data_IF_884760344979
#
_entry.id   IF_884760344979
#
_cell.length_a   1.000
_cell.length_b   1.000
_cell.length_c   1.000
_cell.angle_alpha   90.00
_cell.angle_beta   90.00
_cell.angle_gamma   90.00
#
_symmetry.space_group_name_H-M   'P 1'
#
loop_
_entity.id
_entity.type
_entity.pdbx_description
1 polymer ?
#
# COMPACT_ATOMS: atom_id res chain seq x y z
N UNK A 1 -0.72 19.47 0.74
CA UNK A 1 -1.81 18.80 0.15
C UNK A 1 -2.16 17.77 1.30
N UNK A 2 -3.56 17.82 1.56
CA UNK A 2 -4.26 16.44 2.03
C UNK A 2 -4.48 15.19 1.67
N UNK A 3 -3.86 14.42 2.15
CA UNK A 3 -3.43 12.86 1.33
C UNK A 3 -5.06 12.26 1.29
N UNK A 4 -5.53 11.95 0.05
CA UNK A 4 -6.44 10.71 0.03
C UNK A 4 -6.59 9.79 0.89
N UNK A 5 -7.84 9.39 1.25
CA UNK A 5 -8.15 8.12 2.11
C UNK A 5 -7.53 7.00 1.68
N UNK A 6 -7.39 5.80 2.29
CA UNK A 6 -7.29 4.73 1.81
C UNK A 6 -8.53 4.27 2.78
N UNK A 7 -8.92 3.36 1.55
CA UNK A 7 -10.65 2.44 2.18
C UNK A 7 -10.09 1.40 1.38
N UNK A 8 -10.01 0.04 2.25
CA UNK A 8 -9.79 -1.10 1.21
C UNK A 8 -10.99 -1.68 0.37
N UNK A 9 -11.25 -2.22 -0.64
CA UNK A 9 -12.26 -2.25 -1.33
C UNK A 9 -11.72 -2.95 -3.22
N UNK A 10 -12.55 -2.95 -3.99
CA UNK A 10 -12.20 -3.84 -4.85
C UNK A 10 -12.21 -3.37 -6.36
N UNK A 11 -11.46 -3.84 -7.44
CA UNK A 11 -11.72 -2.84 -8.80
C UNK A 11 -13.03 -2.25 -9.55
N UNK A 12 -13.77 -3.54 -9.64
CA UNK A 12 -14.76 -3.26 -10.00
C UNK A 12 -16.08 -2.57 -9.27
N UNK A 13 -16.04 -2.15 -8.02
CA UNK A 13 -16.83 -1.86 -7.53
C UNK A 13 -15.84 0.04 -6.78
N UNK A 14 -17.32 1.00 -6.89
CA UNK A 14 -16.91 2.15 -6.20
C UNK A 14 -17.90 2.63 -5.26
N UNK A 15 -17.67 3.95 -4.58
CA UNK A 15 -19.00 4.24 -4.00
C UNK A 15 -20.13 4.50 -4.54
N UNK A 16 -19.77 4.98 -5.40
CA UNK A 16 -21.30 5.25 -6.74
C UNK A 16 -21.71 4.05 -7.14
N UNK A 17 -21.25 2.45 -7.10
CA UNK A 17 -21.62 1.74 -7.73
C UNK A 17 -20.65 0.80 -9.04
N UNK A 18 -21.32 -0.20 -9.49
CA UNK A 18 -20.27 -0.98 -10.11
C UNK A 18 -19.15 0.40 -11.43
N UNK A 19 -18.03 0.08 -11.35
CA UNK A 19 -17.25 0.53 -12.45
C UNK A 19 -17.49 -0.39 -13.64
N UNK A 20 -17.79 -0.46 -14.47
CA UNK A 20 -18.36 -1.28 -15.97
C UNK A 20 -16.96 -1.43 -16.86
N UNK A 21 -16.29 -0.26 -16.66
CA UNK A 21 -15.10 -0.59 -18.02
C UNK A 21 -13.78 -0.47 -17.27
N UNK A 22 -13.24 -1.78 -17.75
CA UNK A 22 -12.05 -2.16 -17.45
C UNK A 22 -10.73 -1.22 -17.67
N UNK A 23 -11.10 -0.18 -18.57
CA UNK A 23 -9.93 0.42 -19.31
C UNK A 23 -9.69 1.60 -18.13
N UNK A 24 -10.01 1.78 -17.48
CA UNK A 24 -9.98 2.85 -16.27
C UNK A 24 -8.83 2.11 -15.25
N UNK A 25 -8.73 0.62 -15.45
CA UNK A 25 -7.81 0.09 -14.33
C UNK A 25 -6.53 -0.49 -15.38
N UNK A 26 -6.79 0.03 -16.65
CA UNK A 26 -5.34 -0.01 -17.12
C UNK A 26 -5.37 1.49 -18.26
N UNK A 27 -5.07 2.34 -17.86
CA UNK A 27 -4.54 3.66 -18.36
C UNK A 27 -3.34 3.35 -19.18
N UNK A 28 -3.71 4.33 -20.30
CA UNK A 28 -2.34 4.38 -21.15
C UNK A 28 -1.22 5.12 -20.53
N UNK A 29 0.26 5.00 -21.04
CA UNK A 29 1.49 4.92 -20.56
C UNK A 29 1.38 6.38 -20.40
N UNK A 30 0.87 7.31 -21.55
CA UNK A 30 1.29 8.59 -21.42
C UNK A 30 0.04 9.10 -20.16
N UNK A 31 -0.97 8.63 -19.96
CA UNK A 31 -1.73 9.18 -18.55
C UNK A 31 -1.15 8.73 -17.15
N UNK A 32 -0.64 7.70 -17.26
CA UNK A 32 -0.19 7.57 -15.73
C UNK A 32 0.83 8.04 -15.77
N UNK A 33 2.17 8.35 -16.73
CA UNK A 33 3.02 9.77 -16.56
C UNK A 33 2.58 10.52 -16.57
N UNK A 34 1.63 11.24 -16.73
CA UNK A 34 1.12 12.61 -16.76
C UNK A 34 0.91 12.48 -15.19
N UNK A 35 -0.16 11.76 -14.70
CA UNK A 35 -0.28 11.77 -13.13
C UNK A 35 0.54 11.37 -12.12
N UNK A 36 1.64 10.84 -13.04
CA UNK A 36 2.37 10.68 -11.46
C UNK A 36 3.68 12.05 -11.48
N UNK A 37 4.03 12.73 -12.92
CA UNK A 37 4.47 13.93 -12.76
C UNK A 37 3.34 15.10 -12.08
N UNK A 38 2.05 15.05 -12.24
CA UNK A 38 1.23 16.00 -11.10
C UNK A 38 1.96 15.76 -9.81
N UNK A 39 1.87 14.27 -9.86
CA UNK A 39 2.00 13.87 -8.23
C UNK A 39 3.23 14.65 -7.73
N UNK A 40 4.27 14.48 -8.29
CA UNK A 40 5.82 14.70 -8.09
C UNK A 40 6.10 13.42 -7.77
N UNK A 41 5.54 12.21 -8.15
CA UNK A 41 5.83 10.70 -8.34
C UNK A 41 5.62 10.78 -6.82
N UNK A 42 4.74 11.33 -5.90
CA UNK A 42 4.50 11.60 -4.44
C UNK A 42 3.09 10.13 -3.99
N UNK A 43 2.88 9.56 -3.65
CA UNK A 43 1.94 8.34 -3.36
C UNK A 43 0.83 9.61 -3.03
N UNK A 44 -0.59 9.79 -3.62
CA UNK A 44 -1.50 10.54 -2.85
C UNK A 44 -2.11 9.90 -1.59
N UNK A 45 -1.92 9.16 -1.28
CA UNK A 45 -2.71 8.54 0.12
C UNK A 45 -1.41 8.70 1.07
N UNK A 46 -0.68 7.87 0.80
CA UNK A 46 0.76 8.01 2.17
C UNK A 46 1.58 8.71 1.87
N UNK A 47 1.80 9.75 0.85
CA UNK A 47 3.01 10.76 0.67
C UNK A 47 4.09 9.59 0.54
N UNK A 48 4.47 8.74 0.36
CA UNK A 48 5.81 7.96 -0.44
C UNK A 48 6.19 8.12 -1.83
N UNK A 49 7.07 8.53 -1.60
CA UNK A 49 7.56 9.30 -2.82
C UNK A 49 8.67 8.78 -3.71
N UNK A 50 8.59 7.80 -4.88
CA UNK A 50 9.28 7.42 -5.49
C UNK A 50 9.50 7.50 -7.39
N UNK A 51 10.23 7.36 -7.76
CA UNK A 51 10.27 7.99 -9.65
C UNK A 51 10.11 6.24 -10.01
N UNK A 52 10.22 5.19 -9.83
CA UNK A 52 9.79 3.78 -9.90
C UNK A 52 8.40 2.90 -9.15
N UNK A 53 7.71 1.71 -10.00
CA UNK A 53 7.36 1.61 -9.27
C UNK A 53 5.93 1.72 -8.62
N UNK A 54 5.32 3.57 -9.08
CA UNK A 54 3.99 4.16 -8.60
C UNK A 54 2.94 3.53 -9.60
N UNK A 55 1.92 3.42 -9.08
CA UNK A 55 0.49 2.81 -9.99
C UNK A 55 0.10 4.31 -10.09
N UNK A 56 -1.13 3.81 -10.88
CA UNK A 56 -2.29 5.23 -10.13
C UNK A 56 -3.97 4.67 -10.58
N UNK A 57 -4.12 4.93 -9.17
CA UNK A 57 -5.77 4.14 -9.24
C UNK A 57 -6.46 5.25 -9.61
N UNK A 58 -7.39 4.98 -10.14
CA UNK A 58 -8.70 5.82 -10.44
C UNK A 58 -10.10 6.18 -9.72
N UNK A 59 -9.79 7.74 -9.22
CA UNK A 59 -10.71 8.41 -8.59
C UNK A 59 -12.01 9.31 -8.88
N UNK A 60 -12.19 8.68 -10.40
CA UNK A 60 -13.17 9.50 -10.98
C UNK A 60 -14.19 8.55 -10.79
N UNK A 61 -15.90 8.97 -11.00
CA UNK A 61 -16.98 8.90 -10.56
C UNK A 61 -17.91 7.65 -11.61
N UNK A 62 -17.57 8.00 -13.03
CA UNK A 62 -18.00 7.52 -13.73
C UNK A 62 -17.85 6.55 -14.73
N UNK A 63 -17.01 5.65 -14.58
CA UNK A 63 -16.36 4.82 -15.26
C UNK A 63 -15.96 5.12 -16.04
N UNK A 64 -15.38 6.27 -16.69
CA UNK A 64 -14.82 6.96 -17.90
C UNK A 64 -14.01 8.14 -17.64
N UNK A 65 -12.75 7.48 -18.07
CA UNK A 65 -11.51 8.93 -18.19
C UNK A 65 -11.40 10.02 -18.90
N UNK A 66 -11.31 11.45 -18.72
CA UNK A 66 -11.25 12.34 -18.96
C UNK A 66 -9.32 12.61 -19.30
N UNK A 67 -9.00 12.29 -18.04
CA UNK A 67 -7.33 13.01 -17.91
C UNK A 67 -6.97 12.80 -17.09
N UNK A 68 -5.86 13.15 -16.72
CA UNK A 68 -4.55 12.53 -15.34
C UNK A 68 -5.25 12.59 -13.97
N UNK A 69 -6.36 14.18 -14.03
CA UNK A 69 -6.74 14.58 -12.96
C UNK A 69 -8.33 13.36 -12.39
N UNK A 70 -8.35 12.43 -13.17
CA UNK A 70 -9.49 11.19 -12.69
C UNK A 70 -8.57 10.12 -11.73
N UNK A 71 -7.30 10.31 -11.94
CA UNK A 71 -6.15 9.19 -11.33
C UNK A 71 -5.55 10.38 -10.46
N UNK A 72 -5.34 9.03 -9.26
CA UNK A 72 -4.16 9.60 -8.37
C UNK A 72 -3.23 8.84 -8.12
N UNK A 73 -2.09 9.22 -8.16
CA UNK A 73 -0.61 8.38 -7.49
C UNK A 73 -0.64 7.31 -6.47
N UNK A 74 -0.54 6.25 -6.80
CA UNK A 74 -0.28 5.66 -5.62
C UNK A 74 0.43 4.32 -5.62
N UNK A 75 1.15 4.59 -4.32
CA UNK A 75 2.66 3.83 -4.12
C UNK A 75 1.99 2.22 -4.62
N UNK A 76 2.73 1.25 -4.72
CA UNK A 76 2.22 -0.06 -4.85
C UNK A 76 1.65 -0.93 -3.37
N UNK A 77 1.88 -0.66 -2.19
CA UNK A 77 1.26 -0.78 -0.86
C UNK A 77 -0.19 0.23 -0.68
N UNK A 78 -0.23 1.27 -1.08
CA UNK A 78 -1.57 1.80 -1.25
C UNK A 78 -2.35 1.45 -1.88
N UNK A 79 -2.03 0.90 -3.60
CA UNK A 79 -2.56 0.42 -4.68
C UNK A 79 -3.42 -0.65 -4.65
N UNK A 80 -2.57 -1.39 -3.75
CA UNK A 80 -3.32 -2.48 -3.64
C UNK A 80 -4.39 -2.76 -2.47
N UNK A 81 -4.76 -1.94 -1.76
CA UNK A 81 -5.64 -1.70 -1.01
C UNK A 81 -6.90 -1.70 -1.58
N UNK A 82 -7.10 -0.94 -2.65
CA UNK A 82 -8.37 -1.01 -3.81
C UNK A 82 -8.38 -2.21 -4.43
N UNK A 83 -7.74 -3.13 -4.76
CA UNK A 83 -7.41 -4.17 -5.43
C UNK A 83 -7.47 -5.15 -4.91
N UNK A 84 -8.35 -5.26 -3.69
CA UNK A 84 -8.25 -6.91 -2.95
C UNK A 84 -8.15 -8.21 -3.75
N UNK A 85 -9.01 -8.09 -4.78
CA UNK A 85 -9.23 -9.58 -5.72
C UNK A 85 -7.76 -9.67 -6.25
N UNK A 86 -6.80 -8.85 -6.44
CA UNK A 86 -5.34 -9.02 -7.14
C UNK A 86 -4.22 -9.68 -6.07
N UNK A 87 -4.82 -9.12 -4.52
CA UNK A 87 -3.63 -9.09 -3.90
C UNK A 87 -3.55 -10.86 -3.60
N UNK A 88 -4.21 -11.80 -3.75
CA UNK A 88 -3.86 -13.14 -3.43
C UNK A 88 -3.16 -13.70 -4.65
N UNK A 89 -3.26 -13.02 -5.78
CA UNK A 89 -3.14 -13.77 -6.94
C UNK A 89 -0.88 -13.28 -6.97
N UNK A 90 -1.27 -11.87 -6.57
CA UNK A 90 0.22 -11.62 -6.97
C UNK A 90 0.84 -11.55 -5.00
N UNK A 91 0.17 -12.61 -4.19
CA UNK A 91 0.79 -12.79 -3.23
C UNK A 91 1.65 -11.84 -2.30
N UNK A 92 0.48 -10.65 -2.26
CA UNK A 92 1.50 -8.98 -1.89
C UNK A 92 0.64 -8.90 -0.72
N UNK A 93 -0.08 -9.35 0.16
CA UNK A 93 -0.43 -8.47 1.49
C UNK A 93 -1.62 -9.36 1.53
N UNK A 94 -1.88 -9.41 3.26
CA UNK A 94 -2.81 -10.29 4.04
C UNK A 94 -3.78 -9.23 4.75
N UNK A 95 -5.00 -9.46 5.45
CA UNK A 95 -5.23 -8.94 6.05
C UNK A 95 -5.37 -9.49 7.49
N UNK A 96 -4.84 -7.80 8.48
CA UNK A 96 -4.52 -8.50 9.65
C UNK A 96 -6.07 -7.10 10.68
N UNK A 97 -5.31 -7.48 12.12
CA UNK A 97 -5.95 -6.73 12.82
C UNK A 97 -5.21 -5.88 13.65
N UNK A 98 -5.22 -4.62 13.07
CA UNK A 98 -4.17 -3.84 13.94
C UNK A 98 -4.89 -2.17 14.03
N UNK A 99 -5.80 -2.13 14.77
CA UNK A 99 -6.54 -0.86 15.39
C UNK A 99 -5.74 0.01 15.44
N UNK A 100 -4.31 0.34 16.12
CA UNK A 100 -3.63 1.14 16.57
C UNK A 100 -3.02 1.87 15.54
N UNK A 101 -2.87 1.70 14.28
CA UNK A 101 -2.40 2.81 13.48
C UNK A 101 -3.18 2.73 12.16
N UNK A 102 -3.18 3.64 11.22
CA UNK A 102 -3.86 3.54 10.06
C UNK A 102 -3.39 2.47 8.89
N UNK A 103 -3.75 2.83 7.97
CA UNK A 103 -3.42 1.53 6.78
C UNK A 103 -2.35 2.79 6.20
N UNK A 104 -1.84 4.06 5.98
CA UNK A 104 -1.04 4.71 5.42
C UNK A 104 0.18 4.34 6.35
N UNK A 105 -0.05 4.55 7.63
CA UNK A 105 1.23 4.35 8.80
C UNK A 105 1.91 3.22 8.61
N UNK A 106 0.70 2.07 8.23
CA UNK A 106 1.42 0.64 8.78
C UNK A 106 2.31 0.40 6.89
N UNK A 107 1.70 1.04 6.27
CA UNK A 107 2.65 0.54 4.63
C UNK A 107 4.05 1.48 4.62
N UNK A 108 4.14 3.17 5.73
CA UNK A 108 5.50 3.13 5.69
C UNK A 108 6.02 1.90 6.74
N UNK A 109 6.13 1.35 7.93
CA UNK A 109 6.02 0.71 8.55
C UNK A 109 7.33 -0.77 7.71
N UNK A 110 6.05 -1.04 6.85
CA UNK A 110 6.59 -2.16 6.24
C UNK A 110 7.22 -1.43 5.26
N UNK A 111 7.58 -0.08 4.43
CA UNK A 111 8.76 -0.35 3.76
C UNK A 111 10.24 -0.24 4.49
N UNK A 112 10.05 0.52 5.28
CA UNK A 112 11.45 0.41 6.55
C UNK A 112 11.98 -0.76 6.69
N UNK A 113 11.20 -1.82 7.77
CA UNK A 113 11.09 -3.07 7.57
C UNK A 113 11.50 -4.05 6.70
N UNK A 114 11.42 -4.06 5.19
CA UNK A 114 12.15 -4.63 4.16
C UNK A 114 13.25 -3.84 3.88
N UNK A 115 13.24 -2.51 4.06
CA UNK A 115 14.86 -2.04 3.39
C UNK A 115 15.64 -2.10 4.43
N UNK A 116 15.35 -2.56 6.20
CA UNK A 116 16.32 -2.85 7.17
C UNK A 116 16.40 -4.23 7.17
N UNK A 117 15.37 -4.74 6.78
CA UNK A 117 15.84 -6.51 6.80
C UNK A 117 16.37 -7.42 6.04
N UNK A 118 17.21 -6.59 4.95
CA UNK A 118 17.86 -6.89 4.15
C UNK A 118 19.27 -6.26 4.37
N UNK A 119 19.27 -5.73 5.63
CA UNK A 119 20.76 -4.93 6.15
C UNK A 119 21.12 -6.36 6.86
N UNK A 120 22.37 -5.65 7.72
CA UNK A 120 23.04 -6.45 9.01
C UNK A 120 22.93 -5.88 10.05
N UNK A 121 23.10 -6.45 11.48
CA UNK A 121 23.16 -6.22 12.71
C UNK A 121 21.75 -5.86 13.31
N UNK A 122 21.77 -5.12 14.47
CA UNK A 122 20.44 -4.97 15.14
C UNK A 122 19.41 -4.83 14.49
N UNK A 123 19.68 -3.68 13.70
CA UNK A 123 18.43 -3.29 12.88
C UNK A 123 17.44 -4.16 12.01
N UNK A 124 18.86 -5.37 11.48
CA UNK A 124 17.39 -5.89 11.07
C UNK A 124 17.06 -7.15 11.62
N UNK A 125 17.35 -7.17 12.41
CA UNK A 125 16.81 -8.13 13.87
C UNK A 125 15.90 -7.73 14.47
N UNK A 126 15.63 -6.33 14.97
CA UNK A 126 14.34 -5.40 15.19
C UNK A 126 13.95 -5.80 14.10
N UNK A 127 13.65 -5.45 12.65
CA UNK A 127 12.87 -5.64 11.32
C UNK A 127 12.62 -6.79 11.48
N UNK A 128 12.81 -8.21 11.79
CA UNK A 128 12.81 -9.19 11.56
C UNK A 128 11.52 -9.93 12.63
N UNK A 129 11.98 -9.02 13.97
CA UNK A 129 11.34 -9.25 14.95
C UNK A 129 9.35 -8.60 14.89
N UNK A 130 9.54 -6.84 14.22
CA UNK A 130 8.69 -6.03 13.30
C UNK A 130 7.42 -6.64 13.00
N UNK A 131 8.00 -7.65 11.75
CA UNK A 131 7.68 -8.18 10.67
C UNK A 131 6.50 -9.37 11.53
N UNK A 132 7.70 -10.35 11.97
CA UNK A 132 7.01 -11.66 12.74
C UNK A 132 5.84 -10.62 13.59
N UNK A 133 6.00 -10.02 14.32
CA UNK A 133 4.86 -9.12 14.97
C UNK A 133 3.46 -9.11 14.50
N UNK A 134 3.71 -8.33 13.49
CA UNK A 134 2.92 -7.78 12.23
C UNK A 134 1.88 -9.08 11.71
N UNK A 135 3.18 -10.39 11.05
CA UNK A 135 1.93 -11.37 10.77
C UNK A 135 1.13 -12.19 11.77
N UNK A 136 1.91 -12.10 12.95
CA UNK A 136 0.84 -12.56 14.20
C UNK A 136 -0.21 -12.29 14.42
N UNK A 137 -0.70 -10.65 14.07
CA UNK A 137 -1.87 -10.10 13.89
C UNK A 137 -3.13 -10.78 12.37
N UNK A 138 -2.31 -11.18 11.92
CA UNK A 138 -3.31 -12.51 10.80
C UNK A 138 -4.64 -13.02 11.84
N UNK A 139 -3.92 -13.96 12.84
CA UNK A 139 -4.91 -14.64 13.63
C UNK A 139 -5.92 -14.02 14.30
N UNK A 140 -6.12 -12.61 14.49
CA UNK A 140 -7.09 -11.78 15.24
C UNK A 140 -8.02 -11.35 14.42
N UNK A 141 -7.19 -11.40 12.77
CA UNK A 141 -8.26 -11.31 11.41
C UNK A 141 -8.89 -12.20 11.34
N UNK A 142 -8.45 -13.84 11.39
CA UNK A 142 -9.70 -14.72 11.23
C UNK A 142 -10.58 -14.24 12.56
N UNK A 143 -9.89 -14.87 13.46
CA UNK A 143 -10.72 -14.83 15.05
C UNK A 143 -12.32 -13.80 14.81
N UNK A 144 -11.74 -12.69 14.18
CA UNK A 144 -12.78 -11.33 13.86
C UNK A 144 -13.61 -11.47 13.00
N UNK A 145 -12.86 -11.79 11.47
CA UNK A 145 -13.87 -11.76 10.50
C UNK A 145 -13.80 -12.92 9.36
N UNK A 146 -13.17 -13.80 10.47
CA UNK A 146 -13.06 -15.62 9.85
C UNK A 146 -12.38 -15.46 8.26
N UNK A 147 -11.15 -14.19 8.16
CA UNK A 147 -10.35 -14.80 7.19
C UNK A 147 -8.98 -13.74 7.48
N UNK A 148 -8.33 -14.08 7.17
CA UNK A 148 -6.23 -13.00 6.60
C UNK A 148 -6.86 -12.98 5.02
N UNK A 149 -7.56 -13.65 4.32
CA UNK A 149 -7.56 -13.60 2.99
C UNK A 149 -7.68 -12.55 2.21
N UNK A 150 -7.05 -11.41 1.62
CA UNK A 150 -7.62 -10.56 0.87
C UNK A 150 -9.07 -11.17 -0.41
N UNK A 151 -8.51 -12.39 -0.52
CA UNK A 151 -9.22 -12.57 -1.66
C UNK A 151 -10.60 -13.08 -0.69
N UNK A 152 -10.79 -13.65 -0.10
CA UNK A 152 -12.16 -13.85 0.62
C UNK A 152 -12.78 -12.34 1.40
N UNK A 153 -12.06 -11.78 1.53
CA UNK A 153 -12.90 -10.49 2.20
C UNK A 153 -13.32 -9.70 0.59
N UNK A 154 -12.04 -9.44 -0.38
CA UNK A 154 -12.92 -8.92 -1.92
C UNK A 154 -14.40 -9.88 -2.21
N UNK A 155 -14.24 -10.93 -2.29
CA UNK A 155 -15.69 -11.84 -2.83
C UNK A 155 -16.79 -11.68 -1.18
N UNK A 156 -16.61 -11.03 -0.30
CA UNK A 156 -17.67 -10.86 0.40
C UNK A 156 -18.10 -9.81 0.14
N UNK A 157 -16.76 -8.64 -0.30
CA UNK A 157 -17.32 -7.07 -0.84
C UNK A 157 -17.97 -6.77 -1.98
N UNK A 158 -17.60 -7.96 -2.85
CA UNK A 158 -18.50 -8.30 -4.31
C UNK A 158 -19.64 -9.07 -4.44
N UNK A 159 -19.81 -10.29 -3.66
CA UNK A 159 -20.89 -10.44 -4.03
C UNK A 159 -22.26 -10.68 -3.02
N UNK A 160 -21.69 -10.03 -1.60
CA UNK A 160 -22.72 -9.60 -0.61
C UNK A 160 -23.08 -8.16 0.11
N UNK A 161 -22.18 -7.31 -0.96
CA UNK A 161 -22.23 -6.11 -0.06
C UNK A 161 -23.44 -4.84 -1.34
N UNK A 162 -24.54 -4.34 -0.84
CA UNK A 162 -25.02 -3.89 -1.36
C UNK A 162 -24.34 -2.54 -1.85
N UNK A 163 -24.96 -1.88 -2.96
CA UNK A 163 -23.75 -0.03 -3.28
C UNK A 163 -23.97 0.47 -1.82
N UNK A 164 -25.28 0.94 -1.26
CA UNK A 164 -25.10 1.29 0.08
C UNK A 164 -24.23 1.20 1.37
N UNK A 165 -23.74 -0.17 1.33
CA UNK A 165 -23.53 -1.09 2.56
C UNK A 165 -21.85 -1.00 1.80
N UNK A 166 -21.10 -0.82 0.23
CA UNK A 166 -20.09 -0.84 0.08
C UNK A 166 -19.49 0.37 0.16
N UNK A 167 -20.02 1.25 0.38
CA UNK A 167 -20.40 3.21 0.42
C UNK A 167 -19.76 3.28 1.86
N UNK A 168 -20.37 2.07 2.78
CA UNK A 168 -20.13 2.07 4.28
C UNK A 168 -19.30 1.31 4.74
N UNK A 169 -18.72 0.50 3.88
CA UNK A 169 -17.51 -0.50 3.88
C UNK A 169 -16.25 -0.50 5.29
N UNK A 170 -16.06 0.98 5.20
CA UNK A 170 -15.11 1.53 5.89
C UNK A 170 -15.28 1.66 7.34
N UNK A 171 -16.45 1.59 7.72
CA UNK A 171 -16.89 1.28 9.08
C UNK A 171 -17.08 -0.24 9.66
N UNK A 172 -17.15 -1.38 8.95
CA UNK A 172 -17.22 -2.19 8.73
C UNK A 172 -15.96 -3.00 9.11
N UNK A 173 -14.99 -2.57 7.96
CA UNK A 173 -13.46 -2.62 8.24
C UNK A 173 -13.07 -2.13 9.10
N UNK A 174 -13.32 -1.45 10.23
CA UNK A 174 -12.11 -0.66 11.11
C UNK A 174 -11.18 -1.27 12.18
N UNK A 175 -10.77 -1.12 12.52
CA UNK A 175 -9.48 -2.03 13.07
C UNK A 175 -8.66 -2.74 11.92
N UNK A 176 -9.08 -3.48 10.86
CA UNK A 176 -8.91 -4.42 9.96
C UNK A 176 -7.51 -3.76 9.07
N UNK A 177 -6.56 -3.76 8.77
CA UNK A 177 -5.76 -3.49 7.63
C UNK A 177 -4.81 -4.23 6.74
N UNK A 178 -4.39 -4.19 5.47
CA UNK A 178 -3.82 -4.83 4.49
C UNK A 178 -2.51 -4.78 4.56
N UNK A 179 -2.04 -5.82 5.37
CA UNK A 179 -0.51 -5.95 5.82
C UNK A 179 0.33 -6.16 4.60
N UNK A 180 0.94 -5.33 3.66
CA UNK A 180 1.99 -5.63 2.31
C UNK A 180 3.00 -6.53 2.95
N UNK A 181 3.06 -7.46 1.72
CA UNK A 181 4.16 -8.92 1.96
C UNK A 181 5.10 -8.62 1.52
N UNK A 182 6.37 -9.48 1.14
CA UNK A 182 7.45 -9.16 0.17
C UNK A 182 7.70 -9.83 -0.48
N UNK A 183 6.02 -9.73 -1.45
CA UNK A 183 6.06 -10.70 -2.42
C UNK A 183 5.61 -9.89 -3.80
N UNK A 184 5.55 -9.89 -4.84
CA UNK A 184 4.55 -8.89 -5.96
C UNK A 184 4.66 -10.20 -7.14
N UNK A 185 3.99 -11.03 -6.97
CA UNK A 185 3.76 -11.65 -8.41
C UNK A 185 3.24 -11.47 -9.84
N UNK A 186 3.65 -11.17 -10.57
CA UNK A 186 3.70 -10.39 -11.82
C UNK A 186 3.39 -11.22 -12.80
N UNK A 187 2.53 -11.60 -14.12
CA UNK A 187 2.18 -12.47 -15.31
C UNK A 187 2.55 -11.35 -16.53
N UNK A 188 3.58 -11.84 -16.69
CA UNK A 188 3.80 -11.38 -18.45
C UNK A 188 3.81 -12.11 -19.08
N UNK A 189 2.55 -12.66 -20.45
CA UNK A 189 3.09 -13.58 -21.10
C UNK A 189 2.90 -15.07 -20.23
N UNK A 190 3.39 -16.08 -20.37
CA UNK A 190 3.62 -17.46 -19.93
C UNK A 190 4.19 -16.89 -18.81
N UNK A 191 5.09 -16.45 -18.38
CA UNK A 191 6.31 -15.92 -17.56
C UNK A 191 5.78 -15.17 -16.16
N UNK A 192 5.80 -16.22 -14.93
CA UNK A 192 5.49 -15.65 -13.58
C UNK A 192 7.00 -15.21 -13.15
N UNK A 193 7.01 -13.93 -12.17
CA UNK A 193 8.24 -13.31 -11.65
C UNK A 193 7.65 -12.51 -10.04
N UNK A 194 8.15 -12.65 -8.99
CA UNK A 194 8.36 -11.62 -7.95
C UNK A 194 8.81 -10.70 -8.51
N UNK A 195 7.95 -9.07 -8.49
CA UNK A 195 8.25 -8.07 -9.06
C UNK A 195 9.51 -7.46 -7.57
N UNK A 196 8.37 -7.69 -6.40
CA UNK A 196 9.22 -7.31 -5.18
C UNK A 196 10.98 -6.94 -5.04
N UNK A 197 11.50 -7.65 -4.85
CA UNK A 197 13.09 -7.72 -4.80
C UNK A 197 13.68 -6.82 -5.91
N UNK A 198 12.89 -6.39 -6.97
CA UNK A 198 13.07 -5.34 -7.80
C UNK A 198 12.86 -4.28 -7.46
N UNK A 199 11.21 -3.87 -7.08
CA UNK A 199 11.46 -2.69 -6.26
C UNK A 199 12.00 -2.60 -5.08
N UNK A 200 12.59 -3.30 -4.13
CA UNK A 200 13.38 -3.01 -2.96
C UNK A 200 14.93 -2.88 -3.20
N UNK A 201 15.57 -3.44 -4.11
CA UNK A 201 16.41 -2.80 -4.84
C UNK A 201 16.57 -1.52 -5.23
N UNK A 202 15.52 -1.14 -6.04
CA UNK A 202 15.85 0.38 -6.60
C UNK A 202 15.23 1.09 -5.17
N UNK A 203 14.57 0.85 -4.45
CA UNK A 203 14.18 1.75 -3.07
C UNK A 203 15.78 1.92 -2.21
N UNK A 204 16.34 1.02 -2.55
CA UNK A 204 18.04 1.64 -1.75
C UNK A 204 19.03 1.52 -2.47
N UNK A 205 18.51 1.65 -3.81
CA UNK A 205 20.14 2.43 -4.68
C UNK A 205 20.13 4.00 -4.12
N UNK A 206 21.08 4.25 -5.03
CA UNK A 206 21.08 5.93 -5.12
C UNK A 206 20.62 6.69 -5.11
N UNK A 207 19.35 6.17 -6.47
CA UNK A 207 18.22 7.16 -6.64
C UNK A 207 16.99 6.53 -6.24
N UNK A 208 17.18 5.87 -5.34
CA UNK A 208 16.19 5.49 -4.69
C UNK A 208 15.73 6.43 -3.18
N UNK A 209 14.27 6.32 -2.66
CA UNK A 209 14.22 6.60 -1.41
C UNK A 209 14.32 6.66 -0.44
N UNK A 210 15.48 5.59 -0.30
CA UNK A 210 16.12 5.15 1.40
C UNK A 210 17.39 5.23 1.07
N UNK A 211 17.87 6.16 -0.18
CA UNK A 211 19.34 5.53 -0.93
C UNK A 211 20.63 6.44 -0.03
N UNK A 212 19.75 7.99 0.62
CA UNK A 212 20.72 8.69 1.11
C UNK A 212 20.66 8.65 2.52
N UNK A 213 19.46 8.04 2.66
CA UNK A 213 19.13 7.50 4.39
C UNK A 213 19.18 6.05 4.66
N UNK A 214 19.83 5.35 4.62
CA UNK A 214 20.04 4.13 4.54
C UNK A 214 20.14 3.51 6.16
N UNK A 215 19.35 1.69 6.52
CA UNK A 215 19.43 1.70 7.59
C UNK A 215 20.49 1.88 8.96
N UNK A 216 21.50 1.58 8.76
CA UNK A 216 22.39 1.87 9.37
C UNK A 216 22.79 3.59 9.69
N UNK A 217 22.21 4.23 9.56
CA UNK A 217 22.09 5.65 9.86
C UNK A 217 20.51 6.07 10.70
N UNK A 218 19.67 5.09 10.65
CA UNK A 218 18.63 5.21 11.54
C UNK A 218 18.32 5.73 12.52
N UNK A 219 19.34 5.10 13.71
CA UNK A 219 19.31 5.35 15.38
C UNK A 219 19.87 6.53 15.24
N UNK A 220 21.05 7.14 14.57
CA UNK A 220 22.07 8.16 15.04
C UNK A 220 20.56 9.37 14.57
N UNK A 221 19.79 9.31 13.01
CA UNK A 221 18.74 10.04 13.07
C UNK A 221 17.74 10.37 14.05
N UNK A 222 17.44 9.06 15.00
CA UNK A 222 16.04 9.22 15.74
C UNK A 222 16.67 9.82 16.97
N UNK A 223 18.00 9.62 17.32
CA UNK A 223 18.44 10.67 18.46
C UNK A 223 18.63 12.19 17.80
N UNK A 224 18.81 12.33 17.07
CA UNK A 224 18.93 13.45 16.96
C UNK A 224 18.19 14.30 16.39
N UNK A 225 16.88 13.71 16.22
CA UNK A 225 15.42 14.07 16.09
C UNK A 225 15.04 14.28 17.83
N UNK A 226 14.97 13.78 18.10
CA UNK A 226 14.86 13.32 19.92
C UNK A 226 15.43 15.07 20.38
N UNK A 227 16.77 14.86 20.24
CA UNK A 227 17.45 15.99 20.78
C UNK A 227 16.84 17.17 20.48
N UNK A 228 16.61 17.71 18.99
CA UNK A 228 16.16 18.98 18.77
C UNK A 228 14.48 18.89 19.45
N UNK A 229 13.88 17.95 19.47
CA UNK A 229 12.49 18.04 19.93
C UNK A 229 12.24 18.39 21.41
N UNK A 230 13.01 17.95 21.98
CA UNK A 230 13.39 18.46 23.49
C UNK A 230 13.90 19.88 23.43
N UNK A 231 14.77 20.04 22.86
CA UNK A 231 15.51 21.64 22.88
C UNK A 231 14.46 22.76 22.58
N UNK A 232 13.36 22.22 21.60
CA UNK A 232 12.05 23.32 21.12
C UNK A 232 11.08 23.23 22.06
N UNK A 233 10.82 22.56 22.88
CA UNK A 233 10.04 22.57 23.97
C UNK A 233 10.25 23.50 25.48
N UNK A 234 12.24 23.94 25.50
CA UNK A 234 12.51 24.93 26.06
C UNK A 234 12.45 26.01 26.17
#
# INVERSE_FOLDING_TARGET
MAYLRITPGISGLSDAGRILSPDVHRPPDDLRQKANQRDENACRYCGFQSRKYQEVNFIGKDGKAKGPDDYATACTFCYQCFHLERVDRMQSGAVIWLPEIGQAALNHLCRAIYVARISQGPMADAARDAMEALLARKEEAKNRLGTDSPRILATVLQDFLEVSEYKNRLSRLKGFRILPLDRRIIKEGDLEFNQFPQILAYWRSKDGPFGETPPRRWVKMFYDIQGKVVNSQK
#
